data_IF_782004062622
#
_entry.id   IF_782004062622
#
_cell.length_a   1.000
_cell.length_b   1.000
_cell.length_c   1.000
_cell.angle_alpha   90.00
_cell.angle_beta   90.00
_cell.angle_gamma   90.00
#
_symmetry.space_group_name_H-M   'P 1'
#
loop_
_entity.id
_entity.type
_entity.pdbx_description
1 polymer ?
#
# COMPACT_ATOMS: atom_id res chain seq x y z
N UNK A 1 -15.76 -0.31 5.71
CA UNK A 1 -16.73 -1.55 5.66
C UNK A 1 -17.05 -1.59 4.07
N UNK A 2 -17.18 -3.08 4.09
CA UNK A 2 -17.10 -2.83 2.50
C UNK A 2 -18.84 -2.78 2.11
N UNK A 3 -20.09 -3.48 2.31
CA UNK A 3 -21.00 -2.70 2.41
C UNK A 3 -21.14 -1.21 2.08
N UNK A 4 -20.55 -0.07 2.93
CA UNK A 4 -20.64 1.23 2.97
C UNK A 4 -19.75 1.50 1.30
N UNK A 5 -18.46 1.16 1.14
CA UNK A 5 -18.17 1.28 -0.14
C UNK A 5 -18.77 1.00 -1.29
N UNK A 6 -19.57 -0.40 -1.37
CA UNK A 6 -19.75 -0.62 -2.77
C UNK A 6 -21.29 0.33 -2.62
N UNK A 7 -22.21 0.48 -1.48
CA UNK A 7 -23.41 1.60 -1.34
C UNK A 7 -22.71 3.03 -1.93
N UNK A 8 -21.79 3.71 -1.03
CA UNK A 8 -21.07 5.05 -2.08
C UNK A 8 -20.29 4.79 -3.60
N UNK A 9 -19.86 3.57 -3.94
CA UNK A 9 -20.05 3.05 -5.82
C UNK A 9 -21.05 3.63 -6.49
N UNK A 10 -22.25 3.14 -6.05
CA UNK A 10 -23.43 3.12 -6.71
C UNK A 10 -24.02 4.53 -6.45
N UNK A 11 -23.67 4.69 -5.56
CA UNK A 11 -24.38 6.31 -5.54
C UNK A 11 -23.48 7.63 -6.08
N UNK A 12 -22.13 7.48 -6.13
CA UNK A 12 -21.55 7.66 -7.15
C UNK A 12 -22.05 7.71 -8.71
N UNK A 13 -21.72 6.31 -9.31
CA UNK A 13 -22.60 5.95 -10.56
C UNK A 13 -23.84 6.52 -11.15
N UNK A 14 -24.59 6.83 -9.94
CA UNK A 14 -26.25 6.89 -10.18
C UNK A 14 -25.84 8.79 -10.77
N UNK A 15 -24.87 9.46 -9.74
CA UNK A 15 -24.57 10.80 -9.70
C UNK A 15 -23.67 11.44 -11.06
N UNK A 16 -22.84 10.05 -12.15
CA UNK A 16 -22.30 10.33 -12.92
C UNK A 16 -21.06 10.56 -12.69
N UNK A 17 -20.07 10.31 -11.77
CA UNK A 17 -18.91 10.16 -11.41
C UNK A 17 -18.34 8.72 -12.09
N UNK A 18 -17.53 9.53 -13.40
CA UNK A 18 -16.44 8.45 -13.59
C UNK A 18 -15.39 8.06 -13.24
N UNK A 19 -14.80 9.24 -13.30
CA UNK A 19 -13.45 8.83 -12.52
C UNK A 19 -13.16 8.78 -11.34
N UNK A 20 -12.41 7.87 -10.29
CA UNK A 20 -12.41 7.54 -9.09
C UNK A 20 -10.41 7.02 -8.70
N UNK A 21 -10.28 7.96 -7.92
CA UNK A 21 -9.09 7.75 -7.14
C UNK A 21 -9.02 7.03 -5.60
N UNK A 22 -8.62 5.75 -6.03
CA UNK A 22 -8.65 4.71 -4.78
C UNK A 22 -7.54 5.26 -3.90
N UNK A 23 -7.89 4.78 -2.73
CA UNK A 23 -6.71 4.98 -1.56
C UNK A 23 -6.98 4.30 -0.37
N UNK A 24 -6.06 4.12 0.65
CA UNK A 24 -6.55 3.28 1.85
C UNK A 24 -6.77 4.45 2.74
N UNK A 25 -6.52 5.86 2.83
CA UNK A 25 -7.02 6.65 3.17
C UNK A 25 -6.30 6.70 4.77
N UNK A 26 -6.27 7.98 5.58
CA UNK A 26 -5.15 7.98 7.09
C UNK A 26 -6.00 7.22 8.18
N UNK A 27 -5.70 6.77 9.08
CA UNK A 27 -6.14 6.76 10.24
C UNK A 27 -6.73 7.56 10.99
N UNK A 28 -7.80 7.49 11.34
CA UNK A 28 -8.88 8.31 11.99
C UNK A 28 -8.21 8.47 13.95
N UNK A 29 -7.80 9.67 14.02
CA UNK A 29 -7.40 10.23 15.64
C UNK A 29 -8.77 10.46 16.32
N UNK A 30 -9.72 11.51 15.64
CA UNK A 30 -11.03 12.15 16.27
C UNK A 30 -12.23 12.18 15.40
N UNK A 31 -13.64 12.32 15.91
CA UNK A 31 -14.41 12.34 15.54
C UNK A 31 -15.71 12.35 16.77
N UNK A 32 -16.87 12.31 16.18
CA UNK A 32 -18.15 12.64 16.88
C UNK A 32 -17.94 11.73 18.47
N UNK A 33 -17.81 12.58 19.52
CA UNK A 33 -18.01 12.46 20.94
C UNK A 33 -16.64 11.11 20.60
N UNK A 34 -15.24 11.31 20.28
CA UNK A 34 -14.08 11.03 20.25
C UNK A 34 -13.58 10.22 19.39
N UNK A 35 -12.72 9.60 19.40
CA UNK A 35 -12.08 8.37 18.35
C UNK A 35 -13.02 7.39 17.98
N UNK A 36 -13.61 7.22 16.85
CA UNK A 36 -14.41 6.24 16.51
C UNK A 36 -13.55 4.91 16.12
N UNK A 37 -14.13 3.99 16.14
CA UNK A 37 -13.21 2.84 15.77
C UNK A 37 -13.20 2.57 14.26
N UNK A 38 -11.81 2.19 14.05
CA UNK A 38 -11.22 2.32 12.41
C UNK A 38 -11.60 1.14 11.86
N UNK A 39 -12.54 1.68 10.54
CA UNK A 39 -13.00 0.53 9.84
C UNK A 39 -12.12 0.45 8.40
N UNK A 40 -11.21 -0.48 8.09
CA UNK A 40 -10.45 -1.22 7.14
C UNK A 40 -11.00 -2.92 6.97
N UNK A 41 -12.11 -2.86 6.80
CA UNK A 41 -12.33 -4.01 6.20
C UNK A 41 -11.82 -4.64 4.72
N UNK A 42 -11.64 -4.07 4.09
CA UNK A 42 -11.26 -3.97 2.59
C UNK A 42 -10.10 -3.09 2.45
N UNK A 43 -8.95 -3.47 1.23
CA UNK A 43 -8.28 -2.26 1.32
C UNK A 43 -8.33 -1.93 -0.51
N UNK A 44 -7.24 -0.93 -0.95
CA UNK A 44 -7.41 -0.65 -2.22
C UNK A 44 -7.55 -1.56 -3.12
N UNK A 45 -6.58 -2.47 -3.12
CA UNK A 45 -6.89 -4.02 -4.03
C UNK A 45 -8.18 -4.41 -4.08
N UNK A 46 -8.64 -4.45 -3.03
CA UNK A 46 -9.92 -5.36 -2.92
C UNK A 46 -10.84 -4.16 -3.71
N UNK A 47 -11.18 -3.13 -3.26
CA UNK A 47 -11.86 -1.78 -4.01
C UNK A 47 -11.62 -1.84 -5.41
N UNK A 48 -10.90 -1.74 -5.72
CA UNK A 48 -10.49 -1.77 -7.64
C UNK A 48 -10.99 -3.12 -8.08
N UNK A 49 -10.81 -4.00 -7.09
CA UNK A 49 -11.72 -5.19 -8.37
C UNK A 49 -12.87 -5.37 -7.74
N UNK A 50 -13.72 -4.71 -6.58
CA UNK A 50 -15.05 -4.28 -6.72
C UNK A 50 -15.90 -3.54 -8.07
N UNK A 51 -14.86 -2.68 -8.00
CA UNK A 51 -15.35 -1.89 -8.81
C UNK A 51 -15.08 -2.38 -10.32
N UNK A 52 -14.12 -3.19 -10.53
CA UNK A 52 -13.68 -4.01 -11.87
C UNK A 52 -15.14 -4.77 -11.85
N UNK A 53 -15.70 -5.83 -11.01
CA UNK A 53 -16.62 -6.36 -11.16
C UNK A 53 -17.93 -5.69 -11.51
N UNK A 54 -17.94 -4.65 -10.85
CA UNK A 54 -19.24 -3.33 -11.09
C UNK A 54 -19.67 -3.11 -12.61
N UNK A 55 -18.31 -2.93 -13.23
CA UNK A 55 -18.16 -2.61 -14.52
C UNK A 55 -18.34 -3.62 -15.49
N UNK A 56 -17.92 -4.82 -14.74
CA UNK A 56 -18.99 -5.87 -15.63
C UNK A 56 -20.00 -6.74 -15.37
N UNK A 57 -21.05 -5.80 -14.24
CA UNK A 57 -22.27 -6.06 -13.93
C UNK A 57 -22.41 -7.20 -12.90
N UNK A 58 -21.86 -6.77 -11.04
CA UNK A 58 -21.59 -7.41 -10.30
C UNK A 58 -22.38 -8.60 -9.88
N UNK A 59 -21.69 -9.96 -9.56
CA UNK A 59 -22.56 -11.26 -9.39
C UNK A 59 -22.55 -11.59 -8.18
N UNK A 60 -23.78 -12.24 -7.76
CA UNK A 60 -23.00 -12.80 -6.47
C UNK A 60 -24.54 -14.03 -6.28
N UNK A 61 -24.27 -14.85 -5.28
CA UNK A 61 -25.15 -15.91 -4.66
C UNK A 61 -26.34 -14.91 -4.10
N UNK A 62 -27.60 -14.93 -4.16
CA UNK A 62 -28.53 -14.60 -3.53
C UNK A 62 -29.47 -15.79 -3.25
N UNK A 63 -30.50 -15.64 -2.18
CA UNK A 63 -31.49 -16.50 -1.43
C UNK A 63 -32.41 -17.59 -3.18
N UNK A 64 -32.38 -16.83 -4.36
CA UNK A 64 -32.99 -17.64 -4.82
C UNK A 64 -32.22 -17.50 -6.31
N UNK A 65 -30.87 -17.85 -6.45
CA UNK A 65 -30.25 -17.92 -7.44
C UNK A 65 -29.14 -16.65 -7.77
N UNK A 66 -28.47 -16.98 -8.55
CA UNK A 66 -27.01 -15.87 -8.98
C UNK A 66 -28.35 -14.05 -9.24
N UNK A 67 -27.65 -13.01 -8.34
CA UNK A 67 -28.03 -11.65 -8.51
C UNK A 67 -26.93 -11.14 -9.56
N UNK A 68 -27.42 -10.56 -10.56
CA UNK A 68 -26.51 -9.55 -11.54
C UNK A 68 -26.71 -8.30 -11.43
N UNK A 69 -26.13 -7.17 -10.93
CA UNK A 69 -26.11 -5.77 -11.08
C UNK A 69 -25.96 -5.39 -12.39
N UNK A 70 -26.42 -4.28 -12.87
CA UNK A 70 -26.66 -3.46 -14.26
C UNK A 70 -24.78 -2.98 -14.06
N UNK A 71 -24.33 -3.14 -14.83
CA UNK A 71 -23.00 -2.52 -15.17
C UNK A 71 -22.47 -1.10 -15.10
N UNK A 72 -21.33 -0.76 -14.27
CA UNK A 72 -20.99 0.65 -14.09
C UNK A 72 -20.31 0.70 -14.73
N UNK A 73 -19.54 2.47 -14.80
CA UNK A 73 -19.02 2.67 -15.76
C UNK A 73 -17.89 3.51 -15.09
N UNK A 74 -16.98 3.05 -14.24
CA UNK A 74 -16.01 4.01 -13.57
C UNK A 74 -14.62 3.82 -14.19
N UNK A 75 -14.16 4.58 -14.41
CA UNK A 75 -12.56 4.86 -14.65
C UNK A 75 -11.73 5.13 -13.01
N UNK A 76 -10.89 3.93 -13.14
CA UNK A 76 -10.39 3.27 -11.38
C UNK A 76 -8.99 4.04 -11.58
N UNK A 77 -8.08 4.55 -10.73
CA UNK A 77 -6.83 5.26 -10.65
C UNK A 77 -6.32 4.66 -9.24
N UNK A 78 -5.11 4.75 -9.19
CA UNK A 78 -4.50 4.68 -8.21
C UNK A 78 -3.37 5.51 -7.22
N UNK A 79 -3.31 5.31 -6.34
CA UNK A 79 -1.69 5.84 -5.69
C UNK A 79 -0.83 5.61 -5.42
N UNK A 80 0.41 6.03 -5.64
CA UNK A 80 1.95 5.24 -5.72
C UNK A 80 2.63 6.52 -4.79
N UNK A 81 3.22 5.82 -4.00
CA UNK A 81 4.59 7.10 -3.02
C UNK A 81 5.96 6.58 -3.42
N UNK A 82 6.74 6.86 -4.41
CA UNK A 82 7.92 6.71 -4.77
C UNK A 82 9.10 7.10 -3.43
N UNK A 83 8.34 8.03 -2.45
CA UNK A 83 9.04 8.77 -1.72
C UNK A 83 9.37 7.66 -0.17
N UNK A 84 10.15 6.82 -0.24
CA UNK A 84 10.45 6.04 0.99
C UNK A 84 11.66 6.23 1.10
N UNK A 85 12.49 6.38 2.37
CA UNK A 85 13.58 6.56 3.26
C UNK A 85 14.69 4.91 3.41
N UNK A 86 13.93 3.79 3.47
CA UNK A 86 14.13 3.09 3.38
C UNK A 86 14.16 1.28 2.23
N UNK A 87 14.93 0.23 2.12
CA UNK A 87 14.60 -0.25 1.24
C UNK A 87 13.18 -1.08 1.30
N UNK A 88 12.73 -1.19 2.33
CA UNK A 88 11.92 -2.34 2.77
C UNK A 88 10.81 -1.33 2.24
N UNK A 89 10.28 0.00 2.79
CA UNK A 89 9.63 0.20 2.66
C UNK A 89 9.30 0.84 0.99
N UNK A 90 10.47 1.23 0.32
CA UNK A 90 10.35 1.50 -1.07
C UNK A 90 9.52 0.27 -1.92
N UNK A 91 10.41 -0.60 -1.75
CA UNK A 91 10.12 -2.21 -2.06
C UNK A 91 8.26 -2.77 -1.87
N UNK A 92 8.11 -2.41 -0.90
CA UNK A 92 6.84 -2.41 -0.27
C UNK A 92 5.79 -1.49 -1.23
N UNK A 93 6.36 -0.35 -1.38
CA UNK A 93 5.27 0.57 -2.19
C UNK A 93 5.05 0.14 -3.82
N UNK A 94 6.46 -0.41 -4.37
CA UNK A 94 6.28 -0.63 -5.93
C UNK A 94 5.61 -2.33 -5.66
N UNK A 95 5.79 -3.02 -4.63
CA UNK A 95 4.93 -4.59 -4.51
C UNK A 95 3.72 -4.29 -4.56
N UNK A 96 2.91 -3.18 -3.93
CA UNK A 96 1.79 -3.02 -3.83
C UNK A 96 0.97 -2.28 -5.14
N UNK A 97 1.78 -1.09 -5.25
CA UNK A 97 1.42 -0.59 -6.72
C UNK A 97 0.89 -1.84 -8.15
N UNK A 98 2.16 -3.10 -8.43
CA UNK A 98 2.24 -4.23 -9.26
C UNK A 98 0.54 -4.57 -8.70
N UNK A 99 0.07 -5.29 -7.13
CA UNK A 99 -1.36 -5.43 -7.37
C UNK A 99 -2.12 -4.92 -7.27
N UNK A 100 -1.59 -3.30 -7.45
CA UNK A 100 -2.97 -2.15 -7.46
C UNK A 100 -3.43 -2.18 -9.07
N UNK A 101 -2.21 -2.41 -9.79
CA UNK A 101 -2.57 -2.30 -11.20
C UNK A 101 -2.87 -4.02 -11.86
N UNK A 102 -2.52 -5.20 -11.32
CA UNK A 102 -3.24 -6.34 -11.36
C UNK A 102 -4.98 -6.56 -11.23
N UNK A 103 -5.10 -5.60 -9.92
CA UNK A 103 -6.35 -5.55 -9.07
C UNK A 103 -7.39 -5.22 -10.69
N UNK A 104 -6.67 -3.96 -11.16
CA UNK A 104 -7.92 -3.59 -12.27
C UNK A 104 -7.75 -1.90 -12.33
N UNK A 105 -6.58 -1.37 -11.55
CA UNK A 105 -5.86 0.08 -11.62
C UNK A 105 -5.82 0.53 -12.86
N UNK A 106 -6.43 1.07 -13.17
CA UNK A 106 -6.19 2.26 -14.88
C UNK A 106 -5.23 3.45 -15.22
N UNK A 107 -5.51 4.41 -14.04
CA UNK A 107 -3.80 5.11 -13.96
C UNK A 107 -3.49 5.41 -12.27
N UNK A 108 -2.10 5.79 -12.59
CA UNK A 108 -1.10 6.11 -11.47
C UNK A 108 -1.09 7.54 -11.14
N UNK A 109 -1.54 7.93 -9.74
CA UNK A 109 -1.43 9.25 -9.23
C UNK A 109 0.06 9.25 -8.53
N UNK A 110 1.27 10.07 -8.87
CA UNK A 110 2.20 10.10 -7.73
C UNK A 110 1.69 10.54 -6.05
N UNK A 111 2.27 9.81 -5.39
CA UNK A 111 2.03 10.71 -4.05
C UNK A 111 3.07 12.21 -4.11
N UNK A 112 2.62 12.64 -3.35
CA UNK A 112 3.16 14.28 -3.00
C UNK A 112 4.96 13.85 -2.94
N UNK A 113 5.97 14.33 -3.33
CA UNK A 113 7.26 14.51 -2.95
C UNK A 113 7.88 15.86 -3.91
N UNK A 114 9.28 15.92 -3.72
CA UNK A 114 9.77 17.03 -4.29
C UNK A 114 11.48 16.64 -4.71
N UNK A 115 11.40 15.51 -4.56
CA UNK A 115 13.04 14.83 -4.83
C UNK A 115 12.82 14.22 -6.22
N UNK A 116 14.04 15.19 -7.23
CA UNK A 116 13.76 14.74 -8.79
C UNK A 116 13.92 13.59 -9.04
N UNK A 117 15.15 12.65 -8.25
CA UNK A 117 15.22 11.03 -8.46
C UNK A 117 14.09 10.62 -8.15
N UNK A 118 13.51 10.54 -6.81
CA UNK A 118 12.06 9.67 -6.59
C UNK A 118 11.12 10.25 -7.83
N UNK A 119 10.94 11.08 -8.09
CA UNK A 119 10.12 11.23 -9.16
C UNK A 119 10.32 10.49 -10.35
N UNK A 120 11.33 10.43 -11.01
CA UNK A 120 11.96 9.84 -11.63
C UNK A 120 11.95 8.11 -11.68
N UNK A 121 12.23 8.03 -10.79
CA UNK A 121 12.31 6.58 -10.27
C UNK A 121 11.31 5.47 -10.34
N UNK A 122 10.04 6.03 -10.54
CA UNK A 122 8.68 5.87 -10.08
C UNK A 122 8.34 5.65 -11.99
N UNK A 123 8.08 6.78 -12.61
CA UNK A 123 7.93 6.95 -14.02
C UNK A 123 9.05 5.96 -15.04
N UNK A 124 10.30 5.35 -14.41
CA UNK A 124 10.80 4.33 -14.56
C UNK A 124 10.82 3.32 -14.34
N UNK A 125 10.36 2.77 -13.08
CA UNK A 125 10.06 1.80 -12.58
C UNK A 125 8.44 1.26 -13.33
N UNK A 126 8.08 2.05 -13.54
CA UNK A 126 6.14 1.63 -14.31
C UNK A 126 6.86 1.11 -15.72
N UNK A 127 7.55 1.77 -16.37
CA UNK A 127 8.47 1.33 -17.85
C UNK A 127 9.19 0.03 -17.65
N UNK A 128 9.69 -0.04 -16.72
CA UNK A 128 10.60 -0.98 -17.00
C UNK A 128 9.82 -2.12 -16.40
N UNK A 129 8.78 -2.45 -15.61
CA UNK A 129 7.40 -3.43 -15.54
C UNK A 129 6.88 -3.85 -17.21
N UNK A 130 6.76 -2.93 -17.78
CA UNK A 130 6.19 -2.79 -19.02
C UNK A 130 5.04 -3.02 -18.45
N UNK A 131 4.41 -1.73 -18.09
CA UNK A 131 3.13 -1.45 -17.79
C UNK A 131 2.75 0.01 -18.22
N UNK A 132 1.73 -0.55 -19.29
CA UNK A 132 1.10 0.63 -20.15
C UNK A 132 -0.08 1.31 -19.43
N UNK A 133 -0.23 2.24 -18.64
CA UNK A 133 -0.87 3.33 -18.21
C UNK A 133 -0.59 4.31 -17.90
N UNK A 134 -1.89 5.10 -17.72
CA UNK A 134 -1.38 6.49 -17.56
C UNK A 134 -0.69 6.98 -16.42
N UNK A 135 0.39 7.77 -16.05
CA UNK A 135 0.44 8.51 -14.88
C UNK A 135 0.89 9.86 -14.75
N UNK A 136 -0.04 10.46 -13.58
CA UNK A 136 -0.07 12.16 -13.28
C UNK A 136 0.77 11.81 -12.10
N UNK A 137 1.55 12.81 -12.43
CA UNK A 137 2.73 13.36 -11.46
C UNK A 137 1.65 14.63 -10.33
N UNK A 138 2.33 14.34 -9.02
CA UNK A 138 1.44 15.51 -8.22
C UNK A 138 2.36 16.83 -7.55
N UNK A 139 1.70 17.99 -8.08
CA UNK A 139 2.14 19.26 -7.42
C UNK A 139 1.54 19.69 -6.52
N UNK A 140 2.40 20.34 -5.99
CA UNK A 140 1.43 21.23 -4.63
C UNK A 140 2.41 22.34 -4.28
N UNK A 141 1.44 23.13 -4.51
CA UNK A 141 1.98 24.72 -4.06
C UNK A 141 2.54 24.67 -2.51
N UNK A 142 3.66 24.14 -1.89
CA UNK A 142 3.82 23.83 -0.65
C UNK A 142 4.17 25.37 0.07
N UNK A 143 3.17 25.44 1.27
CA UNK A 143 4.14 26.79 2.11
C UNK A 143 5.16 26.37 2.99
N UNK A 144 5.55 27.16 3.62
CA UNK A 144 6.42 26.93 4.59
C UNK A 144 5.81 26.42 6.16
N UNK A 145 4.71 26.36 6.48
CA UNK A 145 4.28 26.15 7.64
C UNK A 145 3.97 24.01 7.31
N UNK A 146 3.32 24.06 6.08
CA UNK A 146 3.50 22.71 5.23
C UNK A 146 4.71 21.87 5.53
N UNK A 147 5.53 22.33 4.81
CA UNK A 147 7.22 22.04 4.80
C UNK A 147 7.53 21.45 6.37
N UNK A 148 7.36 22.53 6.82
CA UNK A 148 7.95 22.17 8.25
C UNK A 148 7.38 20.85 8.84
N UNK A 149 5.98 20.84 8.70
CA UNK A 149 4.85 19.53 9.26
C UNK A 149 5.26 18.26 8.61
N UNK A 150 5.69 18.67 6.93
CA UNK A 150 6.17 17.04 6.34
C UNK A 150 7.46 16.95 6.90
N UNK A 151 8.45 17.64 7.06
CA UNK A 151 9.66 17.63 7.59
C UNK A 151 10.08 16.76 8.72
N UNK A 152 9.24 17.16 9.79
CA UNK A 152 9.56 16.63 10.84
C UNK A 152 7.65 15.41 10.83
N UNK A 153 7.78 14.84 10.11
CA UNK A 153 6.47 13.68 9.51
C UNK A 153 5.52 13.77 10.59
N UNK A 154 4.99 14.81 10.27
CA UNK A 154 3.23 15.42 11.28
C UNK A 154 2.23 14.80 10.11
N UNK A 155 3.10 14.75 8.90
CA UNK A 155 1.52 14.34 7.47
C UNK A 155 2.15 12.97 7.06
N UNK A 156 1.79 12.11 7.80
CA UNK A 156 2.00 10.77 7.07
C UNK A 156 2.53 10.51 5.67
N UNK A 157 3.60 10.32 5.42
CA UNK A 157 3.95 9.76 3.57
C UNK A 157 3.90 10.95 2.83
N UNK A 158 4.45 12.09 3.43
CA UNK A 158 4.70 12.84 2.75
C UNK A 158 5.85 13.52 3.29
N UNK A 159 7.14 13.96 2.30
CA UNK A 159 8.49 14.20 2.22
C UNK A 159 8.89 15.46 1.72
N UNK A 160 9.16 16.42 2.99
CA UNK A 160 10.07 17.60 2.42
C UNK A 160 11.05 17.33 3.29
N UNK A 161 12.68 17.76 2.43
CA UNK A 161 14.08 17.25 2.67
C UNK A 161 14.39 18.38 3.67
N UNK A 162 15.05 18.67 3.97
CA UNK A 162 15.74 19.85 5.31
C UNK A 162 16.47 20.82 4.15
N UNK A 163 16.92 20.54 2.86
CA UNK A 163 17.47 21.65 1.96
C UNK A 163 15.99 22.65 1.34
N UNK A 164 15.06 21.72 0.88
CA UNK A 164 13.55 22.45 0.79
C UNK A 164 12.97 23.31 1.74
N UNK A 165 13.19 23.03 3.13
CA UNK A 165 12.62 23.19 4.31
C UNK A 165 13.45 25.37 4.52
N UNK A 166 14.34 25.04 4.29
CA UNK A 166 15.39 26.04 4.10
C UNK A 166 15.51 26.72 3.30
N UNK A 167 14.71 26.39 1.60
CA UNK A 167 14.71 27.27 0.59
C UNK A 167 13.63 28.01 1.08
N UNK A 168 12.92 27.09 1.07
CA UNK A 168 11.32 27.85 1.82
C UNK A 168 11.40 28.68 2.91
N UNK A 169 12.21 28.63 3.87
CA UNK A 169 12.41 29.60 4.99
C UNK A 169 13.30 30.78 4.43
N UNK A 170 13.91 30.64 3.20
CA UNK A 170 14.93 31.79 2.47
C UNK A 170 13.53 32.80 1.67
N UNK A 171 12.61 32.02 1.10
CA UNK A 171 12.10 32.45 0.07
C UNK A 171 10.67 33.57 1.06
N UNK A 172 10.72 32.53 2.08
CA UNK A 172 9.81 33.19 3.42
C UNK A 172 10.17 34.64 3.62
N UNK A 173 11.59 35.49 3.28
CA UNK A 173 11.77 36.49 3.83
C UNK A 173 11.22 37.54 2.74
N UNK A 174 11.06 37.36 1.46
CA UNK A 174 10.75 38.34 0.81
C UNK A 174 9.44 38.85 0.68
N UNK A 175 8.98 40.21 0.22
CA UNK A 175 7.60 41.24 0.72
C UNK A 175 6.92 40.32 0.38
N UNK A 176 6.51 39.21 -0.84
CA UNK A 176 5.01 38.45 -1.12
C UNK A 176 5.14 37.37 -0.42
N UNK A 177 6.19 37.00 0.88
CA UNK A 177 6.03 35.92 1.28
C UNK A 177 6.58 34.34 1.04
N UNK A 178 7.34 34.44 -0.60
CA UNK A 178 7.96 33.79 -1.54
C UNK A 178 6.40 32.82 -2.43
N UNK A 179 5.91 34.17 -2.73
CA UNK A 179 4.55 33.05 -3.33
C UNK A 179 5.10 33.10 -4.65
N UNK A 180 5.69 33.92 -5.47
CA UNK A 180 6.41 33.53 -6.76
C UNK A 180 7.05 32.73 -6.96
N UNK A 181 8.25 32.23 -5.71
CA UNK A 181 9.13 31.12 -5.85
C UNK A 181 7.82 30.00 -5.84
N UNK A 182 7.64 29.82 -4.99
CA UNK A 182 6.42 28.61 -5.34
C UNK A 182 5.71 28.35 -6.31
N UNK A 183 5.13 29.56 -7.04
CA UNK A 183 4.59 29.27 -8.34
C UNK A 183 5.26 29.10 -9.82
N UNK A 184 6.91 29.61 -9.51
CA UNK A 184 7.64 29.30 -10.58
C UNK A 184 8.05 27.64 -10.35
N UNK A 185 8.53 27.30 -9.04
CA UNK A 185 8.81 25.95 -8.51
C UNK A 185 7.62 24.50 -9.12
N UNK A 186 6.71 25.34 -9.48
CA UNK A 186 5.56 24.46 -9.21
C UNK A 186 5.29 24.41 -11.36
N UNK A 187 5.53 25.76 -11.78
CA UNK A 187 5.64 25.90 -13.34
C UNK A 187 7.23 24.39 -13.75
N UNK A 188 8.06 25.12 -12.68
CA UNK A 188 9.49 24.11 -13.34
C UNK A 188 9.11 22.73 -13.24
N UNK A 189 8.39 21.90 -11.99
CA UNK A 189 7.77 21.10 -12.12
C UNK A 189 7.20 19.88 -13.13
N UNK A 190 6.00 20.92 -13.63
CA UNK A 190 5.49 20.77 -14.57
C UNK A 190 5.81 20.46 -15.87
N UNK A 191 7.31 21.03 -16.06
CA UNK A 191 7.85 20.91 -17.21
C UNK A 191 8.72 19.87 -17.32
N UNK A 192 9.59 19.66 -15.80
CA UNK A 192 10.26 18.17 -16.13
C UNK A 192 9.43 17.39 -16.02
N UNK A 193 8.17 17.15 -15.38
CA UNK A 193 7.00 15.76 -15.34
C UNK A 193 6.64 15.61 -16.44
N UNK A 194 5.99 16.70 -17.39
CA UNK A 194 6.48 16.52 -19.02
C UNK A 194 7.28 15.62 -19.56
N UNK A 195 8.24 16.46 -18.98
CA UNK A 195 9.39 16.47 -20.30
C UNK A 195 10.23 14.88 -19.45
N UNK A 196 10.02 14.33 -18.51
CA UNK A 196 9.92 12.85 -18.16
C UNK A 196 8.85 11.73 -18.57
N UNK A 197 8.14 12.32 -19.45
CA UNK A 197 6.93 11.86 -20.14
C UNK A 197 5.78 11.17 -19.20
N UNK A 198 5.58 11.85 -18.26
CA UNK A 198 4.01 12.00 -17.13
C UNK A 198 3.14 12.00 -18.01
N UNK A 199 2.22 11.25 -18.19
CA UNK A 199 0.61 11.84 -19.20
C UNK A 199 -0.28 13.06 -18.76
N UNK A 200 0.07 13.40 -17.12
CA UNK A 200 -0.72 14.37 -16.89
C UNK A 200 -0.01 15.16 -15.33
N UNK A 201 -0.76 16.27 -14.91
CA UNK A 201 -0.21 16.63 -13.66
C UNK A 201 -2.07 16.67 -13.05
N UNK A 202 -1.34 16.39 -11.58
CA UNK A 202 -2.78 16.80 -10.07
C UNK A 202 -2.14 18.54 -9.22
N UNK A 203 -1.97 19.22 -9.63
CA UNK A 203 -1.94 20.73 -9.67
C UNK A 203 -2.67 21.10 -7.73
N UNK A 204 -2.34 21.18 -6.67
CA UNK A 204 -3.18 21.17 -5.34
C UNK A 204 -2.56 22.36 -4.63
N UNK A 205 -3.22 23.27 -4.04
CA UNK A 205 -2.56 24.22 -3.20
C UNK A 205 -3.98 25.01 -2.24
N UNK A 206 -3.26 25.52 -1.46
CA UNK A 206 -4.88 26.18 -0.48
C UNK A 206 -4.90 27.36 -1.01
N UNK A 207 -6.16 27.71 -1.20
CA UNK A 207 -6.36 28.88 -1.54
C UNK A 207 -6.05 29.62 -2.90
N UNK A 208 -5.63 28.40 -4.07
CA UNK A 208 -4.64 28.68 -4.99
C UNK A 208 -5.74 29.20 -6.10
N UNK A 209 -5.57 30.25 -7.08
CA UNK A 209 -6.71 31.26 -7.58
C UNK A 209 -6.62 30.63 -9.28
N UNK A 210 -7.45 31.12 -10.03
CA UNK A 210 -7.39 30.88 -11.59
C UNK A 210 -6.30 31.20 -12.17
N UNK A 211 -5.96 32.63 -12.26
CA UNK A 211 -4.52 33.05 -12.73
C UNK A 211 -2.93 32.29 -11.79
N UNK A 212 -3.30 31.95 -10.97
CA UNK A 212 -2.06 30.92 -10.82
C UNK A 212 -1.86 29.95 -11.17
N UNK A 213 -2.99 29.07 -11.91
CA UNK A 213 -3.09 27.89 -12.51
C UNK A 213 -2.47 28.08 -14.18
N UNK A 214 -3.24 28.65 -14.29
CA UNK A 214 -2.81 29.87 -15.82
C UNK A 214 -1.29 29.94 -15.45
N UNK A 215 -1.16 30.55 -14.91
CA UNK A 215 0.62 30.92 -14.71
C UNK A 215 1.76 29.69 -14.57
N UNK A 216 0.88 29.06 -13.78
CA UNK A 216 2.00 27.46 -13.96
C UNK A 216 1.94 26.57 -15.18
N UNK A 217 0.42 26.74 -15.79
CA UNK A 217 0.64 25.87 -17.08
C UNK A 217 1.32 26.44 -18.06
N UNK A 218 1.16 27.68 -18.17
CA UNK A 218 2.00 28.96 -19.21
C UNK A 218 3.42 28.13 -18.79
N UNK A 219 3.69 28.87 -18.49
CA UNK A 219 5.13 29.01 -17.53
C UNK A 219 5.73 27.34 -17.59
N UNK A 220 4.93 26.37 -16.89
CA UNK A 220 5.20 24.91 -17.40
C UNK A 220 5.58 24.58 -18.90
N UNK A 221 4.74 24.92 -19.76
CA UNK A 221 5.36 24.85 -21.14
C UNK A 221 6.34 25.06 -21.18
N UNK A 222 6.46 26.70 -21.01
CA UNK A 222 8.13 27.27 -21.84
C UNK A 222 9.34 26.22 -20.61
N UNK A 223 9.10 25.87 -19.51
CA UNK A 223 10.09 25.66 -18.85
C UNK A 223 10.52 23.84 -19.81
N UNK A 224 9.20 23.34 -20.14
CA UNK A 224 9.35 21.82 -20.99
C UNK A 224 10.28 21.62 -21.99
N UNK A 225 10.59 22.55 -22.30
CA UNK A 225 10.83 22.82 -23.72
C UNK A 225 12.46 22.62 -23.64
N UNK A 226 13.16 22.91 -21.97
CA UNK A 226 14.41 22.34 -21.72
C UNK A 226 15.04 22.33 -19.95
N UNK A 227 14.24 21.73 -20.01
CA UNK A 227 13.63 21.00 -18.63
C UNK A 227 15.00 20.46 -17.69
N UNK A 228 15.65 19.34 -18.16
CA UNK A 228 16.87 19.63 -18.31
C UNK A 228 17.54 20.11 -17.41
N UNK A 229 18.21 21.30 -17.87
CA UNK A 229 19.04 22.54 -17.51
C UNK A 229 18.41 23.06 -16.08
N UNK A 230 17.75 22.85 -15.38
CA UNK A 230 17.55 22.75 -14.12
C UNK A 230 16.33 22.16 -12.83
N UNK A 231 16.84 20.40 -13.58
CA UNK A 231 16.70 19.60 -12.91
C UNK A 231 17.44 19.46 -11.74
N UNK A 232 18.25 19.93 -11.81
CA UNK A 232 19.66 19.94 -10.47
C UNK A 232 19.36 20.75 -9.16
N UNK A 233 18.07 22.07 -9.14
CA UNK A 233 17.20 22.60 -8.58
C UNK A 233 16.66 21.43 -7.62
N UNK A 234 16.02 20.80 -7.81
CA UNK A 234 15.38 19.53 -7.55
C UNK A 234 15.85 18.74 -6.67
N UNK A 235 17.29 18.06 -6.85
CA UNK A 235 17.97 17.06 -6.42
C UNK A 235 18.04 17.66 -4.87
N UNK A 236 16.72 16.86 -3.86
CA UNK A 236 16.86 16.86 -2.44
C UNK A 236 17.17 15.69 -1.93
N UNK A 237 18.16 15.10 -2.12
CA UNK A 237 18.17 13.49 -1.63
C UNK A 237 18.44 13.29 -0.19
N UNK A 238 17.84 11.78 -0.03
CA UNK A 238 17.12 11.53 1.51
C UNK A 238 18.23 11.04 1.92
N UNK A 239 19.02 11.81 3.00
CA UNK A 239 20.82 11.16 3.55
C UNK A 239 20.63 10.00 3.93
N UNK A 240 21.00 8.73 3.36
CA UNK A 240 21.66 7.50 3.58
C UNK A 240 19.66 6.62 3.30
N UNK A 241 19.24 7.54 2.71
CA UNK A 241 18.07 6.81 1.43
C UNK A 241 18.27 6.12 0.74
N UNK A 242 17.40 4.92 0.67
CA UNK A 242 17.37 4.27 -0.25
C UNK A 242 16.97 4.69 -1.92
N UNK A 243 17.49 4.31 -3.00
CA UNK A 243 17.19 4.26 -4.62
C UNK A 243 17.19 3.46 -4.87
N UNK A 244 15.87 3.00 -5.86
CA UNK A 244 15.79 1.89 -6.52
C UNK A 244 16.92 1.64 -7.77
N UNK A 245 17.39 2.80 -7.84
CA UNK A 245 18.23 3.11 -9.28
C UNK A 245 19.46 4.12 -9.12
N UNK A 246 20.80 3.73 -9.65
CA UNK A 246 21.94 3.71 -9.23
C UNK A 246 22.00 5.35 -9.73
N UNK A 247 22.49 6.42 -8.96
CA UNK A 247 21.97 7.79 -9.92
C UNK A 247 23.28 8.04 -11.07
N UNK A 248 23.13 8.58 -12.03
CA UNK A 248 23.68 8.88 -13.50
C UNK A 248 24.04 10.12 -13.07
N UNK A 249 25.93 10.55 -12.90
CA UNK A 249 26.20 11.39 -12.28
C UNK A 249 26.30 12.21 -13.26
N UNK A 250 25.88 11.93 -14.93
CA UNK A 250 25.97 13.15 -16.30
C UNK A 250 24.82 13.86 -15.65
N UNK A 251 23.46 13.03 -15.89
CA UNK A 251 22.19 14.04 -15.88
C UNK A 251 21.53 14.39 -13.77
N UNK A 252 22.20 14.15 -13.35
CA UNK A 252 21.88 13.94 -11.76
C UNK A 252 20.56 12.74 -11.82
N UNK A 253 19.79 12.48 -12.54
CA UNK A 253 18.85 12.01 -12.70
C UNK A 253 18.96 9.90 -12.12
N UNK A 254 18.56 9.31 -13.05
CA UNK A 254 18.68 7.76 -12.71
C UNK A 254 19.23 6.79 -13.78
N UNK A 255 20.05 5.89 -13.62
CA UNK A 255 20.15 5.14 -15.00
C UNK A 255 19.57 4.36 -15.24
N UNK A 256 19.33 3.08 -15.93
CA UNK A 256 18.73 2.41 -16.18
C UNK A 256 18.64 0.96 -15.19
N UNK A 257 19.76 0.89 -14.30
CA UNK A 257 20.35 -0.27 -13.84
C UNK A 257 19.42 0.02 -12.04
N UNK A 258 19.08 -1.24 -11.52
CA UNK A 258 18.67 -1.29 -10.35
C UNK A 258 19.98 -1.25 -9.40
N UNK A 259 19.67 -0.72 -8.22
CA UNK A 259 21.04 -1.23 -7.57
C UNK A 259 20.35 -2.56 -6.72
N UNK A 260 21.96 -3.12 -6.98
CA UNK A 260 21.95 -4.22 -5.93
C UNK A 260 21.86 -4.41 -4.45
N UNK A 261 20.72 -5.32 -4.68
CA UNK A 261 20.10 -5.28 -3.28
C UNK A 261 20.32 -6.90 -2.05
N UNK A 262 21.17 -7.39 -2.77
CA UNK A 262 21.37 -8.82 -1.86
C UNK A 262 22.91 -8.15 -1.12
N UNK A 263 22.29 -8.84 -0.23
CA UNK A 263 23.35 -8.46 1.28
C UNK A 263 23.67 -7.32 2.05
N UNK A 264 22.40 -6.06 1.32
CA UNK A 264 22.14 -5.10 2.51
C UNK A 264 21.40 -5.39 3.15
N UNK A 265 21.93 -4.56 4.45
CA UNK A 265 21.24 -5.10 6.08
C UNK A 265 19.49 -5.02 5.80
N UNK A 266 19.42 -5.70 6.81
CA UNK A 266 17.79 -5.98 7.06
C UNK A 266 17.58 -4.54 7.70
N UNK A 267 16.27 -3.83 7.35
CA UNK A 267 15.79 -2.59 7.94
C UNK A 267 15.23 -2.94 9.46
N UNK A 268 14.72 -3.89 9.85
CA UNK A 268 14.94 -4.33 11.04
C UNK A 268 15.40 -5.73 11.37
N UNK A 269 15.08 -6.19 13.02
CA UNK A 269 15.87 -7.55 13.26
C UNK A 269 15.01 -8.68 12.52
N UNK A 270 15.49 -10.15 12.48
CA UNK A 270 13.94 -11.18 12.20
C UNK A 270 14.09 -11.72 13.64
N UNK A 271 13.05 -11.92 14.32
CA UNK A 271 12.40 -12.91 15.71
C UNK A 271 12.75 -14.02 15.15
N UNK A 272 12.73 -14.58 16.31
CA UNK A 272 13.47 -16.37 16.51
C UNK A 272 11.75 -16.41 16.31
N UNK A 273 10.38 -16.12 16.88
CA UNK A 273 9.03 -16.63 16.35
C UNK A 273 9.26 -16.67 14.87
N UNK A 274 9.43 -15.84 13.93
CA UNK A 274 9.45 -16.37 12.55
C UNK A 274 10.31 -17.71 12.04
N UNK A 275 11.31 -17.70 12.87
CA UNK A 275 12.39 -19.00 12.33
C UNK A 275 11.13 -20.38 12.87
N UNK A 276 10.88 -20.06 14.28
CA UNK A 276 9.82 -21.41 14.92
C UNK A 276 8.78 -21.53 14.19
N UNK A 277 7.67 -20.74 13.30
CA UNK A 277 7.24 -20.74 12.75
C UNK A 277 7.25 -20.84 11.23
N UNK A 278 8.40 -20.54 10.88
CA UNK A 278 8.51 -21.22 9.34
C UNK A 278 9.25 -22.85 9.53
N UNK A 279 9.73 -23.28 10.42
CA UNK A 279 9.76 -24.78 10.77
C UNK A 279 8.21 -25.65 11.29
N UNK A 280 7.71 -24.88 12.11
CA UNK A 280 5.91 -25.65 12.12
C UNK A 280 5.45 -25.61 10.85
N UNK A 281 5.41 -24.80 9.97
CA UNK A 281 5.02 -24.82 8.52
C UNK A 281 5.50 -25.58 7.84
N UNK A 282 6.51 -26.48 7.58
CA UNK A 282 7.74 -26.88 6.33
C UNK A 282 6.87 -28.43 7.49
N UNK A 283 6.72 -28.78 8.73
CA UNK A 283 6.61 -30.19 9.17
C UNK A 283 4.82 -30.22 9.36
N UNK A 284 4.14 -28.94 9.49
CA UNK A 284 2.61 -29.30 9.71
C UNK A 284 1.76 -28.50 8.68
N UNK A 285 1.95 -27.61 8.01
CA UNK A 285 1.34 -26.67 7.55
C UNK A 285 1.04 -26.66 5.73
N UNK A 286 2.24 -27.60 5.00
CA UNK A 286 2.73 -27.46 3.84
C UNK A 286 1.83 -29.27 3.47
N UNK A 287 1.15 -29.09 2.72
CA UNK A 287 1.02 -30.71 1.88
C UNK A 287 1.49 -31.25 1.63
N UNK A 288 1.49 -32.36 2.12
CA UNK A 288 2.48 -33.64 2.04
C UNK A 288 3.69 -33.56 2.79
N UNK A 289 4.00 -32.85 4.01
CA UNK A 289 4.47 -32.90 5.05
C UNK A 289 4.18 -33.68 6.18
N UNK A 290 5.14 -33.93 7.05
CA UNK A 290 5.26 -35.61 8.17
C UNK A 290 3.63 -35.72 8.76
N UNK A 291 3.19 -34.20 9.04
CA UNK A 291 1.94 -33.74 10.22
C UNK A 291 0.78 -33.40 9.21
N UNK A 292 0.95 -33.59 8.06
CA UNK A 292 0.18 -32.83 7.21
C UNK A 292 -1.21 -33.52 7.63
N UNK A 293 -1.15 -34.80 7.49
CA UNK A 293 -2.01 -36.21 7.41
C UNK A 293 -3.24 -36.28 8.91
N UNK A 294 -2.49 -36.41 9.78
CA UNK A 294 -2.61 -36.59 11.24
C UNK A 294 -3.51 -35.17 11.45
N UNK A 295 -2.64 -33.80 10.97
CA UNK A 295 -3.24 -32.50 11.74
C UNK A 295 -4.94 -32.78 10.95
N UNK A 296 -4.89 -33.20 9.58
CA UNK A 296 -6.34 -32.88 8.78
C UNK A 296 -7.31 -34.03 9.45
N UNK A 297 -6.66 -34.91 9.87
CA UNK A 297 -7.51 -35.80 10.28
C UNK A 297 -7.83 -35.46 11.84
N UNK A 298 -7.29 -35.08 12.61
CA UNK A 298 -7.81 -34.24 13.63
C UNK A 298 -9.24 -33.06 13.44
N UNK A 299 -8.30 -31.92 12.32
CA UNK A 299 -9.47 -30.91 12.34
C UNK A 299 -10.93 -31.83 12.00
N UNK A 300 -10.87 -32.83 10.89
CA UNK A 300 -11.86 -33.81 10.86
C UNK A 300 -13.16 -34.27 11.93
N UNK A 301 -12.13 -35.00 12.77
CA UNK A 301 -12.70 -35.29 13.75
C UNK A 301 -13.07 -34.39 14.91
N UNK A 302 -12.76 -32.87 14.85
CA UNK A 302 -12.74 -32.18 15.48
C UNK A 302 -14.07 -31.08 15.36
N UNK A 303 -13.82 -30.55 14.35
CA UNK A 303 -15.01 -29.94 13.33
C UNK A 303 -16.35 -30.40 13.96
N UNK A 304 -17.59 -29.35 14.31
CA UNK A 304 -18.98 -29.79 14.81
C UNK A 304 -19.00 -30.75 16.23
N UNK A 305 -17.85 -31.13 16.44
CA UNK A 305 -18.18 -31.63 17.73
C UNK A 305 -17.88 -31.00 19.32
N UNK A 306 -18.38 -31.31 20.96
CA UNK A 306 -18.08 -30.76 21.71
C UNK A 306 -16.54 -30.40 21.74
N UNK A 307 -15.72 -31.25 20.90
CA UNK A 307 -14.00 -30.94 21.17
C UNK A 307 -13.61 -29.65 20.21
N UNK A 308 -14.59 -28.85 19.45
CA UNK A 308 -14.15 -27.96 18.72
C UNK A 308 -14.01 -26.47 19.69
N UNK A 309 -14.87 -26.27 20.72
CA UNK A 309 -14.59 -25.24 21.57
C UNK A 309 -13.14 -25.44 22.68
N UNK A 310 -12.78 -26.62 23.11
CA UNK A 310 -11.54 -26.91 23.44
C UNK A 310 -10.01 -26.44 22.07
N UNK A 311 -10.27 -27.05 21.46
CA UNK A 311 -9.25 -26.66 20.39
C UNK A 311 -9.20 -25.35 19.97
N UNK A 312 -10.07 -24.78 19.83
CA UNK A 312 -9.99 -23.58 19.17
C UNK A 312 -9.48 -22.42 20.33
N UNK A 313 -9.68 -23.05 21.68
CA UNK A 313 -9.10 -22.09 22.76
C UNK A 313 -7.44 -22.37 22.66
N UNK A 314 -7.06 -23.71 22.97
CA UNK A 314 -5.97 -23.92 23.02
C UNK A 314 -4.99 -22.75 21.35
N UNK A 315 -5.37 -23.10 19.97
CA UNK A 315 -5.17 -22.56 19.00
C UNK A 315 -4.76 -21.17 18.83
N UNK A 316 -6.40 -20.62 19.82
CA UNK A 316 -6.07 -19.45 19.87
C UNK A 316 -5.03 -18.47 20.80
N UNK A 317 -4.98 -19.41 22.19
CA UNK A 317 -3.81 -19.00 23.09
C UNK A 317 -2.82 -19.20 22.80
N UNK A 318 -2.32 -20.15 21.60
CA UNK A 318 -1.18 -20.27 21.26
C UNK A 318 -0.56 -19.08 20.42
N UNK A 319 -1.53 -18.88 19.51
CA UNK A 319 -1.38 -17.64 18.23
C UNK A 319 -1.76 -16.22 19.26
N UNK A 320 -2.22 -16.00 20.32
CA UNK A 320 -2.02 -14.43 20.97
C UNK A 320 -0.62 -14.71 21.74
N UNK A 321 -0.37 -15.84 22.52
CA UNK A 321 1.02 -15.86 22.82
C UNK A 321 2.29 -15.74 21.56
N UNK A 322 1.82 -15.98 20.08
CA UNK A 322 3.11 -15.62 19.23
C UNK A 322 2.68 -14.72 18.14
N UNK A 323 1.42 -13.96 18.18
CA UNK A 323 1.41 -13.49 17.15
C UNK A 323 0.27 -12.19 17.13
N UNK A 324 0.40 -12.13 18.76
CA UNK A 324 -1.27 -11.00 19.22
C UNK A 324 -2.41 -11.43 18.36
N UNK A 325 -2.98 -12.65 18.47
CA UNK A 325 -4.27 -13.32 17.32
C UNK A 325 -5.16 -12.28 17.89
N UNK A 326 -6.23 -12.26 16.65
CA UNK A 326 -7.39 -11.09 17.12
C UNK A 326 -8.57 -12.75 16.57
N UNK A 327 -8.56 -13.54 16.27
CA UNK A 327 -9.56 -14.41 16.13
C UNK A 327 -10.45 -13.93 14.85
N UNK A 328 -9.92 -13.76 13.72
CA UNK A 328 -10.23 -13.63 12.76
C UNK A 328 -10.73 -14.84 11.70
N UNK A 329 -10.39 -15.69 12.14
CA UNK A 329 -10.43 -17.05 11.39
C UNK A 329 -10.39 -17.65 10.14
N UNK A 330 -9.48 -16.07 9.57
CA UNK A 330 -9.12 -16.34 8.29
C UNK A 330 -8.08 -15.93 8.12
N UNK A 331 -6.90 -16.96 8.83
CA UNK A 331 -5.26 -16.37 8.78
C UNK A 331 -4.32 -16.24 7.79
N UNK A 332 -4.18 -15.06 7.66
CA UNK A 332 -3.13 -14.52 6.78
C UNK A 332 -1.40 -14.25 6.94
N UNK A 333 -1.11 -14.96 8.54
CA UNK A 333 0.00 -15.44 8.66
C UNK A 333 1.08 -15.82 7.59
N UNK A 334 0.48 -16.38 6.81
CA UNK A 334 1.35 -16.83 5.69
C UNK A 334 1.74 -16.03 4.42
N UNK A 335 1.21 -15.39 4.65
CA UNK A 335 1.06 -14.34 3.25
C UNK A 335 2.02 -12.91 3.71
N UNK A 336 2.40 -12.90 5.42
CA UNK A 336 2.73 -11.45 5.71
C UNK A 336 3.44 -12.18 6.38
N UNK A 337 4.98 -13.40 6.21
CA UNK A 337 6.23 -13.39 7.13
C UNK A 337 5.77 -13.75 8.30
N UNK A 338 4.19 -14.22 8.61
CA UNK A 338 4.15 -14.68 10.12
C UNK A 338 4.09 -13.23 11.11
N UNK A 339 3.68 -12.38 10.19
CA UNK A 339 3.22 -10.90 10.50
C UNK A 339 1.59 -11.06 10.67
N UNK A 340 0.70 -11.50 11.73
CA UNK A 340 -0.77 -11.25 11.65
C UNK A 340 -1.26 -9.54 11.57
N UNK A 341 -1.24 -9.36 10.21
CA UNK A 341 -2.16 -7.85 9.38
C UNK A 341 -3.09 -7.67 10.73
N UNK A 342 -4.11 -8.21 11.45
CA UNK A 342 -5.24 -7.72 11.87
C UNK A 342 -4.73 -7.51 13.30
N UNK A 343 -3.79 -7.56 13.79
CA UNK A 343 -2.98 -7.36 15.31
C UNK A 343 -1.95 -6.18 15.12
N UNK A 344 -1.00 -6.61 14.25
CA UNK A 344 0.05 -5.95 14.29
C UNK A 344 0.20 -4.34 12.70
N UNK A 345 -1.09 -4.29 12.30
CA UNK A 345 -1.05 -2.89 11.16
C UNK A 345 -2.38 -2.68 12.08
N UNK A 346 -2.70 -1.15 12.43
CA UNK A 346 -3.66 -0.53 12.82
C UNK A 346 -4.82 -0.31 12.15
N UNK A 347 -4.51 -0.52 10.14
CA UNK A 347 -4.75 -0.39 9.32
C UNK A 347 -5.46 -1.65 8.78
N UNK A 348 -5.76 -2.92 9.69
CA UNK A 348 -5.78 -3.98 9.05
C UNK A 348 -5.77 -4.58 7.65
N UNK A 349 -4.24 -3.85 6.84
CA UNK A 349 -3.95 -3.70 5.54
C UNK A 349 -3.39 -5.52 5.51
N UNK A 350 -4.07 -6.16 4.19
CA UNK A 350 -3.58 -7.78 3.85
C UNK A 350 -2.99 -7.62 2.90
N UNK A 351 -2.63 -6.43 1.77
CA UNK A 351 -1.86 -6.32 0.62
C UNK A 351 -1.13 -5.54 0.46
N UNK A 352 -0.48 -5.00 1.64
CA UNK A 352 1.27 -4.16 1.51
C UNK A 352 0.64 -2.91 2.52
N UNK A 353 1.83 -2.31 2.57
CA UNK A 353 2.41 -1.28 3.52
C UNK A 353 1.15 0.29 2.89
N UNK A 354 0.94 0.71 4.08
CA UNK A 354 -0.05 1.88 3.42
C UNK A 354 1.14 2.86 3.15
N UNK A 355 0.85 4.20 2.75
CA UNK A 355 2.02 5.32 2.12
C UNK A 355 2.93 6.23 3.65
N UNK A 356 2.57 5.93 4.81
CA UNK A 356 2.38 6.09 5.88
C UNK A 356 3.95 5.89 6.93
N UNK A 357 4.38 5.18 6.59
CA UNK A 357 5.33 4.62 6.96
C UNK A 357 6.67 5.75 7.00
N UNK A 358 7.29 5.44 7.83
CA UNK A 358 8.79 6.48 8.27
C UNK A 358 9.42 5.59 8.22
N UNK A 359 11.11 5.71 8.16
CA UNK A 359 12.65 5.10 8.87
C UNK A 359 11.98 4.03 8.80
N UNK A 360 10.62 2.51 8.49
CA UNK A 360 10.19 1.86 8.95
C UNK A 360 9.69 1.57 10.05
N UNK A 361 9.15 3.07 10.39
CA UNK A 361 8.16 2.76 12.00
C UNK A 361 6.63 3.07 10.87
N UNK A 362 5.79 2.67 12.11
CA UNK A 362 4.37 3.06 11.78
C UNK A 362 4.37 4.11 11.90
N UNK A 363 3.15 4.72 10.89
CA UNK A 363 2.69 6.47 11.14
C UNK A 363 2.06 6.26 12.49
N UNK A 364 0.92 5.29 13.05
CA UNK A 364 0.29 5.16 13.82
C UNK A 364 0.42 4.86 15.23
N UNK A 365 1.60 4.51 15.02
CA UNK A 365 2.17 3.69 16.65
C UNK A 365 3.97 4.64 16.63
N UNK A 366 4.09 5.24 15.93
CA UNK A 366 5.48 6.07 15.58
C UNK A 366 6.74 5.20 16.20
N UNK A 367 7.38 5.84 16.46
CA UNK A 367 8.86 4.80 17.53
C UNK A 367 8.57 3.66 18.21
N UNK A 368 7.14 3.10 18.64
CA UNK A 368 6.75 2.26 19.49
C UNK A 368 6.47 1.06 18.75
N UNK A 369 6.57 0.70 17.13
CA UNK A 369 6.38 -0.42 16.98
C UNK A 369 6.49 -0.11 14.97
N UNK A 370 7.95 -0.97 14.93
CA UNK A 370 8.12 -0.82 13.30
C UNK A 370 7.00 -1.79 12.48
N UNK A 371 6.90 -1.08 10.93
CA UNK A 371 5.80 -1.41 10.28
C UNK A 371 5.63 -2.32 10.45
N UNK A 372 4.69 -3.45 10.18
CA UNK A 372 3.95 -4.65 9.79
C UNK A 372 4.35 -5.48 8.48
N UNK A 373 4.50 -4.44 7.59
CA UNK A 373 5.16 -4.97 6.28
C UNK A 373 6.76 -4.62 6.18
N UNK A 374 7.11 -3.65 7.10
CA UNK A 374 8.71 -3.62 7.25
C UNK A 374 9.37 -4.62 7.56
N UNK A 375 8.72 -5.34 8.56
CA UNK A 375 8.69 -6.75 9.80
C UNK A 375 8.75 -7.94 8.74
N UNK A 376 7.45 -8.09 7.96
CA UNK A 376 7.67 -9.09 6.65
C UNK A 376 8.37 -9.20 5.86
N UNK A 377 8.84 -7.95 5.23
CA UNK A 377 9.89 -7.91 4.34
C UNK A 377 11.13 -7.77 4.89
N UNK A 378 11.70 -7.51 6.16
CA UNK A 378 13.08 -8.35 6.72
C UNK A 378 12.71 -9.65 6.58
N UNK A 379 11.46 -10.23 7.19
CA UNK A 379 11.85 -11.68 7.40
C UNK A 379 11.86 -12.77 6.19
N UNK A 380 11.19 -12.50 5.00
CA UNK A 380 11.32 -12.76 3.74
C UNK A 380 12.43 -12.63 3.12
N UNK A 381 13.40 -11.17 3.19
CA UNK A 381 14.49 -10.94 2.72
C UNK A 381 15.53 -11.74 3.19
N UNK A 382 15.68 -12.45 4.43
CA UNK A 382 16.51 -12.93 4.99
C UNK A 382 16.88 -14.16 4.56
N UNK A 383 15.73 -15.18 3.69
CA UNK A 383 15.15 -16.07 3.41
C UNK A 383 15.20 -15.62 1.58
N UNK A 384 15.48 -14.90 1.36
CA UNK A 384 15.34 -14.31 -0.37
C UNK A 384 14.15 -14.37 -0.99
N UNK A 385 13.18 -14.26 -0.52
CA UNK A 385 11.45 -14.54 -0.62
C UNK A 385 10.75 -13.67 -0.52
N UNK A 386 11.14 -12.27 -0.80
CA UNK A 386 10.96 -10.70 -0.30
C UNK A 386 9.64 -10.64 -1.97
N UNK A 387 10.19 -11.57 -2.47
CA UNK A 387 9.13 -11.18 -4.01
C UNK A 387 8.09 -11.91 -3.95
N UNK A 388 7.31 -12.48 -2.87
CA UNK A 388 5.99 -13.22 -2.46
C UNK A 388 5.30 -12.06 -1.91
N UNK A 389 5.34 -11.34 -1.17
CA UNK A 389 4.70 -10.05 -0.92
C UNK A 389 4.04 -9.20 -2.46
N UNK A 390 4.23 -9.64 -3.24
CA UNK A 390 4.12 -9.14 -4.69
C UNK A 390 3.38 -10.21 -5.56
N UNK A 391 2.91 -11.42 -5.11
CA UNK A 391 2.09 -12.34 -6.05
C UNK A 391 0.82 -12.50 -5.88
N UNK A 392 0.54 -12.51 -4.85
CA UNK A 392 -1.17 -12.50 -4.30
C UNK A 392 -1.75 -12.03 -3.80
N UNK A 393 -3.32 -11.36 -4.48
CA UNK A 393 -4.14 -10.54 -3.54
C UNK A 393 -4.30 -11.20 -2.70
N UNK A 394 -4.41 -10.86 -1.08
CA UNK A 394 -5.12 -11.64 -0.15
C UNK A 394 -6.15 -11.32 -0.10
N UNK A 395 -7.51 -12.27 -0.29
CA UNK A 395 -9.30 -11.49 0.22
C UNK A 395 -9.55 -10.29 1.27
N UNK A 396 -10.29 -10.33 1.81
CA UNK A 396 -10.80 -9.30 2.53
C UNK A 396 -11.19 -10.63 3.55
N UNK A 397 -10.86 -10.21 5.01
CA UNK A 397 -11.05 -11.23 5.74
C UNK A 397 -12.71 -12.10 5.67
N UNK A 398 -12.73 -13.53 5.78
CA UNK A 398 -13.96 -13.94 5.82
C UNK A 398 -14.80 -13.82 7.21
N UNK A 399 -15.74 -13.28 7.65
CA UNK A 399 -16.22 -12.70 9.07
C UNK A 399 -17.13 -14.14 9.02
N UNK A 400 -17.38 -14.80 8.53
CA UNK A 400 -18.42 -16.41 8.52
C UNK A 400 -17.30 -17.20 9.34
N UNK A 401 -16.05 -16.83 9.79
CA UNK A 401 -14.77 -17.65 10.25
C UNK A 401 -15.00 -16.78 11.72
N UNK A 402 -15.21 -15.54 11.89
CA UNK A 402 -15.36 -14.93 13.14
C UNK A 402 -14.86 -16.04 14.35
N UNK A 403 -14.32 -15.77 15.06
CA UNK A 403 -14.06 -16.98 16.68
C UNK A 403 -14.15 -18.31 15.83
N UNK A 404 -13.43 -18.90 14.70
CA UNK A 404 -13.54 -20.43 14.63
C UNK A 404 -12.08 -20.17 14.91
N UNK A 405 -11.81 -21.57 14.97
CA UNK A 405 -10.73 -22.61 14.33
C UNK A 405 -9.76 -22.05 13.32
N UNK A 406 -8.95 -21.59 12.94
CA UNK A 406 -8.06 -21.03 11.68
C UNK A 406 -7.60 -22.20 11.38
N UNK A 407 -7.14 -23.34 12.60
CA UNK A 407 -6.56 -24.37 11.81
C UNK A 407 -7.75 -25.53 11.02
N UNK A 408 -8.89 -25.18 12.01
CA UNK A 408 -10.13 -26.33 11.37
C UNK A 408 -10.15 -25.39 9.82
N UNK A 409 -10.59 -24.28 9.55
CA UNK A 409 -11.07 -23.69 8.33
C UNK A 409 -9.63 -23.49 7.45
N UNK A 410 -8.56 -24.15 7.70
CA UNK A 410 -7.41 -24.45 6.81
C UNK A 410 -7.65 -26.02 6.09
N UNK A 411 -7.31 -26.94 7.54
CA UNK A 411 -7.30 -28.19 6.98
C UNK A 411 -8.58 -28.91 6.23
N UNK A 412 -9.34 -28.52 6.25
CA UNK A 412 -11.13 -28.24 6.11
C UNK A 412 -11.08 -27.46 4.54
N UNK A 413 -10.22 -27.09 3.98
CA UNK A 413 -10.32 -26.48 2.65
C UNK A 413 -11.50 -25.35 2.86
N UNK A 414 -11.65 -24.40 3.83
CA UNK A 414 -12.54 -23.55 3.95
C UNK A 414 -12.05 -21.71 3.78
N UNK A 415 -10.33 -22.20 4.29
CA UNK A 415 -10.03 -20.09 4.39
C UNK A 415 -9.32 -20.02 2.62
N UNK A 416 -9.15 -18.87 2.88
CA UNK A 416 -8.30 -18.44 1.50
C UNK A 416 -6.82 -19.12 1.43
N UNK A 417 -6.29 -19.24 2.33
CA UNK A 417 -5.11 -19.97 2.08
C UNK A 417 -5.32 -21.38 1.88
N UNK A 418 -6.00 -22.11 2.09
CA UNK A 418 -6.09 -23.35 1.65
C UNK A 418 -7.00 -23.56 0.09
N UNK A 419 -8.00 -22.79 -0.45
CA UNK A 419 -8.27 -22.74 -1.65
C UNK A 419 -7.29 -22.04 -2.68
N UNK A 420 -6.44 -21.29 -2.15
CA UNK A 420 -5.20 -20.91 -2.68
C UNK A 420 -4.38 -22.05 -3.05
N UNK A 421 -4.02 -22.69 -2.14
CA UNK A 421 -3.19 -23.96 -2.32
C UNK A 421 -3.78 -25.66 -2.81
N UNK A 422 -5.35 -25.40 -3.03
CA UNK A 422 -5.59 -26.57 -3.66
C UNK A 422 -6.07 -27.47 -2.46
N UNK A 423 -6.81 -27.11 -1.46
CA UNK A 423 -6.91 -28.15 -0.46
C UNK A 423 -8.12 -28.56 -0.20
N UNK A 424 -8.89 -29.64 -1.19
CA UNK A 424 -10.06 -30.54 -1.07
C UNK A 424 -10.53 -29.66 0.15
N UNK A 425 -11.68 -29.24 -0.35
CA UNK A 425 -13.20 -28.85 0.85
C UNK A 425 -13.64 -30.12 1.21
N UNK A 426 -13.59 -30.68 2.56
CA UNK A 426 -14.44 -31.22 3.35
C UNK A 426 -15.81 -31.96 2.91
N UNK A 427 -16.53 -32.05 2.76
CA UNK A 427 -18.26 -32.07 2.53
C UNK A 427 -18.40 -32.70 3.59
N UNK A 428 -19.74 -31.29 4.39
CA UNK A 428 -20.24 -31.70 5.63
C UNK A 428 -21.59 -32.90 4.91
N UNK A 429 -21.23 -34.00 5.86
CA UNK A 429 -22.30 -34.65 6.08
C UNK A 429 -23.42 -34.01 6.41
N UNK A 430 -24.23 -33.10 6.10
CA UNK A 430 -25.65 -32.64 6.51
C UNK A 430 -26.68 -33.33 7.93
#
# INVERSE_FOLDING_TARGET
NRNQIESQLYAMDRANVRSLLVMTGDYVYTGFQGRPKPVFDIDVMHVVQLIKEMNAGLEYKGMKGTIKHQPSDFFAGVAASPFKRTEAEQMLQYFKLKKKIEAGGEFVVSQLGYDVRKIHELIQFIRQQGWDLPVVGNIYLLPLGAAKLMNRNGLPGCVAPDKLVADLAKEAEAPDKGKEARLVRAAKMYGFLKGMGYDGVHIGGHGMTYDQLEFILDKGEEYSKNWMDYIHEFDYPIPGGYYYYEKDEKTGLNTDRPVERKGRPLDTPVEFTYRLSTFMHNMMLEPGTPFWGPMRAIAKAVDGTSMEKPYHFFEHMAKVALFDCKDCGDCALTDVGYVCPMSNCPKNQRNGACGGSWDGWCEVYGTKKKCAWVRAYARLKDGGKENKLREYIVPPANWDFYQKASWITFYLGMDHTAKRIGVEPVEKKK
#
